data_IF_413230313664
#
_entry.id   IF_413230313664
#
_cell.length_a   1.000
_cell.length_b   1.000
_cell.length_c   1.000
_cell.angle_alpha   90.00
_cell.angle_beta   90.00
_cell.angle_gamma   90.00
#
_symmetry.space_group_name_H-M   'P 1'
#
loop_
_entity.id
_entity.type
_entity.pdbx_description
1 polymer ?
#
# COMPACT_ATOMS: atom_id res chain seq x y z
N UNK A 1 35.01 9.47 -6.17
CA UNK A 1 34.03 9.30 -7.10
C UNK A 1 33.00 8.37 -6.74
N UNK A 2 33.84 7.29 -7.16
CA UNK A 2 33.00 5.78 -7.72
C UNK A 2 32.32 5.27 -6.14
N UNK A 3 32.74 5.73 -5.06
CA UNK A 3 32.05 5.41 -3.65
C UNK A 3 31.01 6.27 -3.38
N UNK A 4 31.05 7.48 -3.69
CA UNK A 4 29.44 8.70 -3.45
C UNK A 4 28.56 8.43 -4.45
N UNK A 5 28.81 7.74 -5.53
CA UNK A 5 28.03 7.19 -6.93
C UNK A 5 27.30 6.15 -6.35
N UNK A 6 27.73 4.88 -5.56
CA UNK A 6 27.72 4.08 -5.10
C UNK A 6 26.23 4.14 -4.15
N UNK A 7 27.02 4.98 -3.36
CA UNK A 7 26.17 5.64 -2.26
C UNK A 7 24.63 6.50 -2.33
N UNK A 8 24.56 6.97 -3.32
CA UNK A 8 23.86 7.82 -4.12
C UNK A 8 22.54 6.26 -4.42
N UNK A 9 23.14 5.45 -5.31
CA UNK A 9 22.13 4.29 -5.77
C UNK A 9 21.58 3.93 -4.88
N UNK A 10 22.58 3.31 -3.54
CA UNK A 10 21.94 2.99 -2.11
C UNK A 10 20.90 3.49 -1.55
N UNK A 11 21.35 4.91 -1.42
CA UNK A 11 20.07 5.88 -0.69
C UNK A 11 18.62 5.43 -1.72
N UNK A 12 18.73 5.90 -2.55
CA UNK A 12 17.81 6.31 -4.11
C UNK A 12 17.06 4.70 -4.30
N UNK A 13 17.71 3.11 -4.20
CA UNK A 13 16.97 2.10 -3.61
C UNK A 13 16.59 1.91 -2.45
N UNK A 14 16.77 2.28 -1.11
CA UNK A 14 16.08 2.07 -0.55
C UNK A 14 14.73 2.86 -0.13
N UNK A 15 14.84 4.38 -0.45
CA UNK A 15 13.75 5.30 -0.61
C UNK A 15 12.77 4.81 -1.66
N UNK A 16 13.29 4.08 -2.87
CA UNK A 16 12.02 3.83 -3.64
C UNK A 16 11.41 2.32 -3.14
N UNK A 17 11.79 1.60 -2.58
CA UNK A 17 11.47 0.53 -2.02
C UNK A 17 10.36 1.33 -0.52
N UNK A 18 10.94 1.99 -0.25
CA UNK A 18 10.08 2.34 1.17
C UNK A 18 8.52 3.24 0.24
N UNK A 19 9.04 3.67 -0.60
CA UNK A 19 7.55 4.46 -1.26
C UNK A 19 6.60 3.57 -1.56
N UNK A 20 7.37 2.21 -2.59
CA UNK A 20 6.25 1.17 -2.89
C UNK A 20 5.75 0.37 -1.93
N UNK A 21 6.48 0.35 -0.83
CA UNK A 21 5.85 -0.33 0.35
C UNK A 21 5.19 0.52 0.92
N UNK A 22 4.96 1.87 1.00
CA UNK A 22 3.77 3.18 1.66
C UNK A 22 2.35 2.57 0.26
N UNK A 23 2.85 2.79 -0.77
CA UNK A 23 1.99 2.68 -1.88
C UNK A 23 0.92 1.37 -2.19
N UNK A 24 2.26 0.69 -2.08
CA UNK A 24 1.40 -0.76 -2.32
C UNK A 24 1.02 -1.53 -0.65
N UNK A 25 1.41 -1.32 0.37
CA UNK A 25 0.86 -1.48 1.70
C UNK A 25 -0.10 -0.87 2.27
N UNK A 26 -0.31 0.23 1.44
CA UNK A 26 -1.78 0.85 1.83
C UNK A 26 -2.97 0.21 0.73
N UNK A 27 -2.83 -1.19 0.85
CA UNK A 27 -3.72 -2.20 -0.35
C UNK A 27 -4.97 -2.29 1.06
N UNK A 28 -5.24 -1.56 1.76
CA UNK A 28 -6.45 -1.90 2.70
C UNK A 28 -7.64 -2.04 1.71
N UNK A 29 -7.80 -3.72 1.60
CA UNK A 29 -8.78 -3.61 0.44
C UNK A 29 -9.88 -2.63 1.17
N UNK A 30 -10.75 -1.62 0.30
CA UNK A 30 -12.09 -0.95 0.61
C UNK A 30 -13.32 -2.21 0.51
N UNK A 31 -13.64 -2.49 1.88
CA UNK A 31 -14.50 -3.44 2.30
C UNK A 31 -15.87 -2.29 2.41
N UNK A 32 -16.43 -2.41 0.91
CA UNK A 32 -17.73 -2.09 0.78
C UNK A 32 -18.10 -3.42 1.27
N UNK A 33 -18.61 -3.05 2.51
CA UNK A 33 -19.72 -3.90 2.85
C UNK A 33 -20.98 -4.13 2.09
N UNK A 34 -21.84 -4.91 1.09
CA UNK A 34 -22.62 -4.77 0.48
C UNK A 34 -23.75 -5.60 1.77
N UNK A 35 -23.93 -4.76 2.47
CA UNK A 35 -24.94 -5.04 3.67
C UNK A 35 -25.93 -4.89 2.83
N UNK A 36 -26.68 -5.21 2.05
CA UNK A 36 -28.22 -5.37 1.69
C UNK A 36 -28.48 -5.67 2.99
N UNK A 37 -29.85 -4.93 3.37
CA UNK A 37 -30.33 -5.73 4.88
C UNK A 37 -31.38 -6.62 4.04
N UNK A 38 -31.66 -7.67 4.56
CA UNK A 38 -32.34 -8.09 4.08
C UNK A 38 -34.07 -8.14 5.34
N UNK A 39 -34.90 -7.39 4.47
CA UNK A 39 -36.26 -7.55 4.63
C UNK A 39 -36.37 -9.11 5.33
N UNK A 40 -36.34 -8.63 6.94
CA UNK A 40 -36.87 -9.62 7.96
C UNK A 40 -39.05 -9.50 7.78
N UNK A 41 -39.38 -10.02 7.30
CA UNK A 41 -40.98 -9.55 6.57
C UNK A 41 -41.51 -10.60 8.13
N UNK A 42 -41.32 -9.84 9.27
CA UNK A 42 -42.02 -10.12 10.23
C UNK A 42 -43.24 -11.07 10.29
N UNK A 43 -43.82 -12.18 10.03
CA UNK A 43 -44.85 -13.01 9.75
C UNK A 43 -45.43 -13.59 11.38
#
# INVERSE_FOLDING_TARGET
MRTLKVLAVVILAVAAGLAGYAYLGDMEPVRREVRTPLALESR
#
